data_IF_821572172948
#
_entry.id   IF_821572172948
#
_cell.length_a   1.000
_cell.length_b   1.000
_cell.length_c   1.000
_cell.angle_alpha   90.00
_cell.angle_beta   90.00
_cell.angle_gamma   90.00
#
_symmetry.space_group_name_H-M   'P 1'
#
loop_
_entity.id
_entity.type
_entity.pdbx_description
1 polymer ?
#
# COMPACT_ATOMS: atom_id res chain seq x y z
N UNK A 1 41.19 31.11 48.75
CA UNK A 1 41.07 29.55 47.74
C UNK A 1 40.68 29.18 48.22
N UNK A 2 39.32 28.82 48.24
CA UNK A 2 38.47 28.12 47.08
C UNK A 2 39.08 26.15 47.60
N UNK A 3 38.16 25.29 48.27
CA UNK A 3 37.31 25.38 47.17
C UNK A 3 35.88 24.47 47.98
N UNK A 4 34.32 24.49 47.34
CA UNK A 4 33.72 23.61 47.20
C UNK A 4 33.07 22.40 48.43
N UNK A 5 31.90 22.57 49.07
CA UNK A 5 30.84 21.93 49.41
C UNK A 5 29.97 21.05 48.46
N UNK A 6 29.29 19.80 48.33
CA UNK A 6 28.92 19.42 47.04
C UNK A 6 27.13 19.66 47.41
N UNK A 7 26.65 19.99 47.08
CA UNK A 7 25.26 19.71 47.09
C UNK A 7 24.16 19.27 45.92
N UNK A 8 24.32 17.99 45.88
CA UNK A 8 23.39 16.82 44.86
C UNK A 8 21.85 17.72 45.32
N UNK A 9 21.07 18.14 44.36
CA UNK A 9 20.09 18.10 44.28
C UNK A 9 19.20 18.01 43.08
N UNK A 10 18.96 16.47 42.83
CA UNK A 10 18.03 16.06 41.44
C UNK A 10 16.70 16.13 41.69
N UNK A 11 16.27 17.33 40.81
CA UNK A 11 14.92 17.83 40.67
C UNK A 11 14.34 17.66 39.34
N UNK A 12 13.92 16.62 38.44
CA UNK A 12 13.66 16.32 37.89
C UNK A 12 12.23 17.32 37.29
N UNK A 13 12.60 18.51 36.94
CA UNK A 13 11.44 19.45 36.76
C UNK A 13 10.62 18.48 35.55
N UNK A 14 9.54 18.59 36.05
CA UNK A 14 8.19 18.28 34.90
C UNK A 14 8.13 19.45 33.97
N UNK A 15 7.82 18.56 32.55
CA UNK A 15 7.51 18.95 31.29
C UNK A 15 6.62 20.60 31.79
N UNK A 16 7.11 21.83 31.71
CA UNK A 16 5.79 22.81 31.11
C UNK A 16 6.30 23.19 29.50
N UNK A 17 5.48 22.77 29.01
CA UNK A 17 5.33 22.89 27.45
C UNK A 17 4.32 23.56 27.36
N UNK A 18 3.45 25.04 27.75
CA UNK A 18 2.87 26.08 27.71
C UNK A 18 3.17 26.86 26.86
N UNK A 19 2.56 26.36 25.61
CA UNK A 19 2.79 27.96 24.93
C UNK A 19 1.69 27.11 23.66
N UNK A 20 0.21 27.58 23.90
CA UNK A 20 -0.48 27.59 22.65
C UNK A 20 -0.38 27.98 21.35
N UNK A 21 0.13 26.84 20.20
CA UNK A 21 -0.18 27.22 19.07
C UNK A 21 -1.09 26.00 18.65
N UNK A 22 -2.08 27.02 18.35
CA UNK A 22 -3.07 26.44 17.69
C UNK A 22 -3.30 25.68 16.28
N UNK A 23 -1.90 25.74 15.69
CA UNK A 23 -1.43 24.95 14.58
C UNK A 23 -1.04 23.31 14.71
N UNK A 24 -0.63 22.81 15.75
CA UNK A 24 -0.56 21.67 15.81
C UNK A 24 -1.41 20.75 16.84
N UNK A 25 -1.74 19.58 16.65
CA UNK A 25 -2.57 18.70 17.54
C UNK A 25 -1.22 18.11 17.64
N UNK A 26 -0.80 17.97 18.67
CA UNK A 26 -0.37 16.65 19.37
C UNK A 26 -1.19 15.21 19.22
N UNK A 27 -0.32 14.46 18.64
CA UNK A 27 -1.52 12.99 18.23
C UNK A 27 -1.55 12.40 19.49
N UNK A 28 -2.04 11.56 19.59
CA UNK A 28 -1.75 10.37 20.72
C UNK A 28 -1.30 8.91 20.12
N UNK A 29 -1.04 8.01 21.22
CA UNK A 29 -0.43 6.99 20.51
C UNK A 29 -1.49 6.10 19.66
N UNK A 30 -2.55 6.49 19.93
CA UNK A 30 -3.57 5.82 19.13
C UNK A 30 -3.53 6.55 18.05
N UNK A 31 -3.97 7.64 17.57
CA UNK A 31 -3.35 8.43 16.21
C UNK A 31 -1.97 8.27 15.73
N UNK A 32 -0.84 8.05 16.05
CA UNK A 32 -0.01 7.42 15.80
C UNK A 32 0.21 5.58 15.02
N UNK A 33 -0.50 4.66 15.91
CA UNK A 33 -0.98 3.83 15.61
C UNK A 33 -1.93 3.65 14.64
N UNK A 34 -2.74 4.40 14.38
CA UNK A 34 -3.69 4.57 13.27
C UNK A 34 -3.13 4.88 12.42
N UNK A 35 -2.15 5.49 12.39
CA UNK A 35 -1.75 6.37 11.23
C UNK A 35 -0.58 5.73 10.49
N UNK A 36 0.40 4.33 11.60
CA UNK A 36 1.49 3.28 11.24
C UNK A 36 0.01 2.57 10.26
N UNK A 37 -0.92 1.71 11.02
CA UNK A 37 -2.35 1.19 10.84
C UNK A 37 -2.26 1.30 8.64
N UNK A 38 -2.69 3.15 8.66
CA UNK A 38 -2.74 3.15 7.68
C UNK A 38 -1.85 3.56 6.68
N UNK A 39 -0.70 3.37 6.72
CA UNK A 39 0.80 4.03 6.28
C UNK A 39 1.13 2.19 5.83
N UNK A 40 0.38 0.87 6.57
CA UNK A 40 0.04 -0.36 5.64
C UNK A 40 -0.59 -0.50 4.46
N UNK A 41 -0.11 -0.70 3.10
CA UNK A 41 -0.86 -0.35 2.04
C UNK A 41 -1.70 -1.37 1.57
N UNK A 42 -3.00 -1.54 2.69
CA UNK A 42 -4.07 -2.12 2.14
C UNK A 42 -4.64 -2.01 0.72
N UNK A 43 -4.37 -0.77 0.41
CA UNK A 43 -4.78 -0.02 -0.63
C UNK A 43 -3.85 -0.72 -1.95
N UNK A 44 -3.15 -1.52 -1.67
CA UNK A 44 -2.27 -2.05 -2.55
C UNK A 44 -2.21 -3.59 -2.79
N UNK A 45 -2.60 -4.61 -1.49
CA UNK A 45 -2.64 -5.85 -1.64
C UNK A 45 -4.52 -6.02 -2.09
N UNK A 46 -5.01 -4.88 -1.96
CA UNK A 46 -6.69 -4.90 -2.54
C UNK A 46 -6.10 -4.62 -3.63
N UNK A 47 -5.79 -3.93 -4.31
CA UNK A 47 -5.50 -3.62 -5.49
C UNK A 47 -4.78 -5.07 -6.44
N UNK A 48 -3.86 -5.31 -5.98
CA UNK A 48 -3.33 -6.79 -6.26
C UNK A 48 -4.12 -8.03 -6.07
N UNK A 49 -4.78 -7.85 -5.05
CA UNK A 49 -5.89 -9.28 -5.12
C UNK A 49 -7.02 -9.14 -6.30
N UNK A 50 -7.42 -8.11 -6.28
CA UNK A 50 -8.89 -6.97 -7.38
C UNK A 50 -7.89 -7.80 -8.69
N UNK A 51 -6.48 -7.21 -9.11
CA UNK A 51 -6.56 -7.41 -10.88
C UNK A 51 -6.18 -8.81 -10.86
N UNK A 52 -5.60 -9.59 -9.70
CA UNK A 52 -5.26 -11.38 -9.53
C UNK A 52 -6.68 -11.91 -10.26
N UNK A 53 -7.71 -11.35 -9.22
CA UNK A 53 -9.05 -12.03 -9.51
C UNK A 53 -9.81 -11.80 -10.92
N UNK A 54 -9.71 -10.62 -11.31
CA UNK A 54 -9.66 -10.33 -12.65
C UNK A 54 -9.15 -11.07 -13.96
N UNK A 55 -8.04 -11.11 -13.85
CA UNK A 55 -7.01 -12.24 -14.70
C UNK A 55 -7.84 -13.87 -14.44
N UNK A 56 -7.53 -14.52 -13.43
CA UNK A 56 -8.55 -15.56 -12.90
C UNK A 56 -9.98 -15.57 -14.07
N UNK A 57 -10.36 -14.52 -13.56
CA UNK A 57 -11.98 -14.43 -14.25
C UNK A 57 -12.00 -14.64 -15.65
N UNK A 58 -11.12 -13.97 -16.57
CA UNK A 58 -10.86 -13.49 -17.89
C UNK A 58 -10.21 -14.94 -17.89
N UNK A 59 -8.98 -15.84 -17.39
CA UNK A 59 -9.11 -17.23 -17.69
C UNK A 59 -10.11 -17.96 -18.06
N UNK A 60 -10.62 -17.87 -16.81
CA UNK A 60 -11.68 -19.02 -17.06
C UNK A 60 -13.00 -19.03 -17.96
N UNK A 61 -12.79 -17.48 -18.71
CA UNK A 61 -13.66 -17.11 -19.57
C UNK A 61 -13.06 -17.44 -20.79
N UNK A 62 -11.83 -17.42 -21.01
CA UNK A 62 -11.39 -17.82 -21.97
C UNK A 62 -11.02 -19.31 -21.96
N UNK A 63 -11.57 -20.19 -21.45
CA UNK A 63 -11.30 -21.19 -21.17
C UNK A 63 -9.59 -22.31 -20.56
N UNK A 64 -8.79 -20.74 -20.40
CA UNK A 64 -7.43 -21.37 -20.13
C UNK A 64 -7.35 -21.97 -18.83
N UNK A 65 -7.55 -23.09 -18.51
CA UNK A 65 -7.08 -24.15 -17.59
C UNK A 65 -5.53 -24.67 -17.17
N UNK A 66 -4.66 -24.40 -17.41
CA UNK A 66 -3.26 -24.53 -17.38
C UNK A 66 -2.70 -23.72 -16.10
N UNK A 67 -1.98 -24.10 -15.44
CA UNK A 67 -1.77 -23.32 -14.18
C UNK A 67 -1.03 -22.36 -14.11
N UNK A 68 -0.91 -21.15 -14.18
CA UNK A 68 0.33 -20.23 -14.20
C UNK A 68 1.39 -20.35 -14.18
N UNK A 69 1.63 -21.48 -12.97
CA UNK A 69 3.62 -21.93 -12.74
C UNK A 69 3.60 -22.67 -14.10
N UNK A 70 2.96 -22.90 -14.98
CA UNK A 70 3.10 -24.30 -16.22
C UNK A 70 3.37 -23.54 -17.29
N UNK A 71 3.37 -22.16 -17.26
CA UNK A 71 3.06 -20.97 -18.44
C UNK A 71 4.46 -21.19 -18.98
N UNK A 72 4.76 -21.20 -20.12
CA UNK A 72 6.08 -20.72 -20.55
C UNK A 72 5.84 -18.83 -21.10
N UNK A 73 6.61 -18.13 -20.80
CA UNK A 73 7.03 -16.76 -20.56
C UNK A 73 6.01 -16.16 -21.81
N UNK A 74 6.34 -16.80 -23.22
CA UNK A 74 5.40 -16.66 -24.36
C UNK A 74 4.10 -16.56 -24.51
N UNK A 75 3.80 -17.54 -23.36
CA UNK A 75 2.04 -17.72 -23.30
C UNK A 75 1.62 -17.50 -22.46
N UNK A 76 2.39 -17.09 -21.14
CA UNK A 76 2.05 -15.94 -20.31
C UNK A 76 1.98 -14.50 -20.69
N UNK A 77 2.83 -14.34 -21.43
CA UNK A 77 2.78 -12.73 -21.91
C UNK A 77 1.59 -12.41 -23.07
N UNK A 78 1.12 -13.70 -23.75
CA UNK A 78 0.12 -13.86 -24.72
C UNK A 78 -1.52 -13.51 -23.90
N UNK A 79 -1.10 -14.38 -22.68
CA UNK A 79 -2.93 -14.22 -22.11
C UNK A 79 -2.94 -12.83 -21.24
N UNK A 80 -1.76 -11.73 -21.02
CA UNK A 80 -1.74 -10.45 -20.43
C UNK A 80 -2.21 -10.26 -21.68
N UNK A 81 -1.23 -9.88 -22.41
CA UNK A 81 -1.68 -9.21 -23.74
C UNK A 81 -3.16 -8.97 -24.14
N UNK A 82 -3.93 -10.02 -23.94
CA UNK A 82 -5.43 -10.28 -24.41
C UNK A 82 -6.14 -9.86 -23.07
N UNK A 83 -5.68 -10.53 -22.25
CA UNK A 83 -6.23 -9.74 -20.96
C UNK A 83 -6.70 -7.97 -21.12
N UNK A 84 -5.41 -7.36 -20.96
CA UNK A 84 -5.41 -5.84 -21.15
C UNK A 84 -6.30 -5.68 -21.90
N UNK A 85 -5.98 -6.03 -23.30
CA UNK A 85 -6.91 -5.76 -24.44
C UNK A 85 -8.21 -6.31 -23.92
N UNK A 86 -9.33 -6.89 -23.58
CA UNK A 86 -10.18 -7.36 -23.19
C UNK A 86 -11.24 -6.98 -21.99
N UNK A 87 -10.09 -6.60 -21.29
CA UNK A 87 -10.78 -5.62 -19.80
C UNK A 87 -10.90 -3.88 -20.00
N UNK A 88 -9.96 -3.49 -21.30
CA UNK A 88 -10.26 -2.55 -21.65
C UNK A 88 -12.18 -2.12 -22.31
N UNK A 89 -12.24 -3.23 -22.74
CA UNK A 89 -14.01 -2.76 -23.30
C UNK A 89 -15.03 -3.73 -22.46
N UNK A 90 -14.84 -4.11 -20.95
CA UNK A 90 -15.48 -4.72 -19.92
C UNK A 90 -16.02 -3.66 -19.27
N UNK A 91 -17.43 -3.28 -19.10
CA UNK A 91 -18.51 -2.20 -18.06
C UNK A 91 -18.69 -0.96 -18.92
N UNK A 92 -18.95 -1.13 -19.97
CA UNK A 92 -19.59 0.13 -20.58
C UNK A 92 -18.60 1.25 -20.79
N UNK A 93 -17.37 1.62 -20.17
CA UNK A 93 -16.42 2.81 -19.90
C UNK A 93 -14.87 2.38 -20.36
N UNK A 94 -14.12 2.15 -21.14
CA UNK A 94 -12.69 2.32 -21.06
C UNK A 94 -11.81 2.25 -20.26
N UNK A 95 -11.38 1.41 -19.65
CA UNK A 95 -10.42 1.66 -18.35
C UNK A 95 -9.48 2.68 -18.89
N UNK A 96 -8.87 4.01 -18.08
CA UNK A 96 -7.94 4.88 -18.38
C UNK A 96 -6.20 3.93 -18.40
N UNK A 97 -5.80 4.54 -19.01
CA UNK A 97 -4.39 4.06 -19.39
C UNK A 97 -3.34 3.77 -18.00
N UNK A 98 -4.09 4.85 -16.92
CA UNK A 98 -3.17 4.87 -15.58
C UNK A 98 -4.06 3.73 -14.78
N UNK A 99 -5.10 3.25 -14.61
CA UNK A 99 -5.73 2.35 -14.47
C UNK A 99 -5.05 0.76 -14.89
N UNK A 100 -4.54 0.60 -16.07
CA UNK A 100 -4.17 -0.25 -16.58
C UNK A 100 -2.67 -0.46 -16.38
N UNK A 101 -1.93 0.38 -15.95
CA UNK A 101 -0.84 0.59 -15.69
C UNK A 101 -0.83 -0.10 -14.49
N UNK A 102 -1.44 0.16 -13.59
CA UNK A 102 -1.70 0.04 -12.68
C UNK A 102 -1.90 -1.30 -11.89
N UNK A 103 -2.83 -2.07 -12.91
CA UNK A 103 -2.99 -3.45 -13.06
C UNK A 103 -1.96 -4.58 -13.04
N UNK A 104 -1.07 -4.13 -14.51
CA UNK A 104 -0.08 -4.31 -14.80
C UNK A 104 0.88 -4.47 -13.61
N UNK A 105 1.62 -3.88 -12.50
CA UNK A 105 2.25 -3.09 -11.82
C UNK A 105 1.67 -4.17 -10.44
N UNK A 106 0.27 -4.13 -10.35
CA UNK A 106 -0.60 -5.03 -9.22
C UNK A 106 -0.17 -6.51 -9.28
N UNK A 107 -0.67 -7.32 -10.52
CA UNK A 107 0.26 -8.59 -11.32
C UNK A 107 1.55 -8.66 -11.36
N UNK A 108 2.19 -7.67 -11.44
CA UNK A 108 4.02 -8.03 -11.60
C UNK A 108 4.78 -7.66 -10.11
N UNK A 109 3.34 -8.30 -9.08
CA UNK A 109 3.86 -7.82 -7.38
C UNK A 109 3.31 -9.06 -7.20
N UNK A 110 2.05 -9.59 -7.46
CA UNK A 110 1.38 -10.96 -7.29
C UNK A 110 2.02 -12.18 -7.06
#
# INVERSE_FOLDING_TARGET
METLLTKSNNSTKKNQLSTTHERFVIPTDKDLQNIQAYSRVTNTDDSTKTWMNLFNAYRNAANLTESLESLDDTALQNQLCQFFCGVRKSGKKEYAPSSLHVGFAAIARG
#
